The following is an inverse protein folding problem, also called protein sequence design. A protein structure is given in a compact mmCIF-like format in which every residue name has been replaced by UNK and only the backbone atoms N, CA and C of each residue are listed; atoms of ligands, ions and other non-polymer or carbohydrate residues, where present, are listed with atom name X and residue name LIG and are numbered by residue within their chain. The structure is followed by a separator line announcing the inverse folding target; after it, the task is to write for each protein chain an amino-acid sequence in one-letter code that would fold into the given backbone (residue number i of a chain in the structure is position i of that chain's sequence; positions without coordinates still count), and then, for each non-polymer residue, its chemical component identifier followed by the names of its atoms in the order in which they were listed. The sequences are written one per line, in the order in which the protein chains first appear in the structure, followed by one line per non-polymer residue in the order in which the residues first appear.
data_IF_084252410035
#
_entry.id   IF_084252410035
#
_cell.length_a   1.000
_cell.length_b   1.000
_cell.length_c   1.000
_cell.angle_alpha   90.00
_cell.angle_beta   90.00
_cell.angle_gamma   90.00
#
_symmetry.space_group_name_H-M   'P 1'
#
loop_
_entity.id
_entity.type
_entity.pdbx_description
1 polymer ?
#
# COMPACT_ATOMS: atom_id res chain seq x y z
N UNK A 1 -15.47 -5.29 12.26
CA UNK A 1 -14.77 -6.55 12.18
C UNK A 1 -15.32 -6.99 11.40
N UNK A 2 -14.17 -8.18 10.28
CA UNK A 2 -14.40 -9.29 9.14
C UNK A 2 -15.47 -10.02 9.61
N UNK A 3 -16.62 -10.82 9.02
CA UNK A 3 -16.97 -11.90 9.18
C UNK A 3 -15.87 -12.88 9.62
N UNK A 4 -16.20 -14.07 10.28
CA UNK A 4 -15.22 -15.19 10.87
C UNK A 4 -14.57 -15.58 9.66
N UNK A 5 -15.27 -16.21 8.49
CA UNK A 5 -14.39 -16.65 7.03
C UNK A 5 -13.43 -15.69 7.30
N UNK A 6 -13.39 -14.54 7.22
CA UNK A 6 -12.31 -13.69 6.68
C UNK A 6 -11.20 -13.18 7.77
N UNK A 7 -11.99 -13.97 8.95
CA UNK A 7 -10.85 -13.03 10.10
C UNK A 7 -9.43 -13.45 9.74
N UNK A 8 -8.75 -14.33 9.28
CA UNK A 8 -7.36 -14.78 9.29
C UNK A 8 -6.79 -13.42 7.80
N UNK A 9 -7.97 -12.46 7.69
CA UNK A 9 -7.12 -11.65 6.92
C UNK A 9 -7.06 -10.02 7.86
N UNK A 10 -7.51 -10.52 8.61
CA UNK A 10 -7.63 -8.94 9.76
C UNK A 10 -5.82 -8.67 9.52
N UNK A 11 -4.98 -9.04 9.67
CA UNK A 11 -3.39 -8.33 9.26
C UNK A 11 -3.27 -7.51 8.31
N UNK A 12 -4.17 -8.26 7.12
CA UNK A 12 -3.90 -7.35 5.79
C UNK A 12 -4.66 -6.38 5.88
N UNK A 13 -5.90 -6.02 6.39
CA UNK A 13 -6.79 -5.15 6.26
C UNK A 13 -6.48 -3.69 6.83
N UNK A 14 -5.75 -4.31 7.75
CA UNK A 14 -5.08 -3.09 8.84
C UNK A 14 -3.75 -2.71 8.23
N UNK A 15 -3.27 -3.13 7.37
CA UNK A 15 -2.23 -2.13 6.69
C UNK A 15 -2.55 -1.62 5.49
N UNK A 16 -3.83 -1.95 4.48
CA UNK A 16 -5.02 -1.52 3.30
C UNK A 16 -4.34 -0.33 3.68
N UNK A 17 -5.04 0.91 4.39
CA UNK A 17 -4.70 2.14 4.49
C UNK A 17 -3.54 3.20 4.55
N UNK A 18 -2.57 2.08 4.78
CA UNK A 18 -0.90 2.61 4.03
C UNK A 18 -0.67 2.74 2.39
N UNK A 19 -1.43 1.68 2.01
CA UNK A 19 -1.39 1.61 0.55
C UNK A 19 -1.29 3.05 -0.10
N UNK A 20 -2.24 4.34 -0.80
CA UNK A 20 -2.16 5.35 -0.78
C UNK A 20 -0.43 6.08 -0.95
N UNK A 21 0.04 5.68 0.20
CA UNK A 21 1.60 6.52 0.50
C UNK A 21 2.54 5.87 0.08
N UNK A 22 2.19 4.26 -0.33
CA UNK A 22 3.09 3.49 -1.31
C UNK A 22 2.81 4.10 -3.00
N UNK A 23 1.68 4.56 -3.24
CA UNK A 23 1.22 5.18 -4.41
C UNK A 23 2.43 6.74 -4.78
N UNK A 24 2.01 7.28 -3.44
CA UNK A 24 2.90 8.41 -2.99
C UNK A 24 4.22 8.32 -3.31
N UNK A 25 4.87 7.33 -2.77
CA UNK A 25 6.37 6.84 -2.76
C UNK A 25 6.76 6.34 -3.77
N UNK A 26 5.36 5.54 -4.52
CA UNK A 26 6.28 5.23 -6.19
C UNK A 26 5.94 6.26 -6.76
N UNK A 27 5.87 7.56 -6.96
CA UNK A 27 5.91 8.80 -8.24
C UNK A 27 7.62 9.04 -7.71
N UNK A 28 8.00 8.95 -6.35
CA UNK A 28 9.54 9.57 -6.81
C UNK A 28 10.22 8.09 -6.87
N UNK A 29 9.97 6.78 -6.68
CA UNK A 29 10.92 5.60 -7.51
C UNK A 29 10.86 6.01 -8.40
N UNK A 30 9.67 5.99 -9.65
CA UNK A 30 9.10 6.22 -10.60
C UNK A 30 10.60 7.49 -11.62
N UNK A 31 10.20 8.52 -10.87
CA UNK A 31 11.28 9.70 -11.10
C UNK A 31 12.56 9.31 -11.28
N UNK A 32 12.78 8.87 -9.80
CA UNK A 32 14.31 8.47 -9.97
C UNK A 32 14.64 7.55 -10.88
N UNK A 33 14.11 6.48 -11.00
CA UNK A 33 14.43 5.72 -12.56
C UNK A 33 14.24 6.24 -13.72
N UNK A 34 13.96 7.36 -13.90
CA UNK A 34 14.22 8.27 -15.27
C UNK A 34 14.80 9.15 -14.65
N UNK A 35 15.81 9.31 -14.21
CA UNK A 35 16.71 10.78 -13.11
C UNK A 35 16.27 11.83 -12.91
N UNK A 36 14.90 12.38 -12.66
CA UNK A 36 14.47 13.47 -12.40
C UNK A 36 14.94 14.47 -13.47
N UNK A 37 14.23 13.85 -14.95
CA UNK A 37 14.21 14.27 -15.79
C UNK A 37 12.69 15.19 -16.50
#
# INVERSE_FOLDING_TARGET
KLPEAYAIFNPIVDIMPVIPLFFFLLAFVWQAAVSFR
#
